data_IF_982938541786
#
_entry.id   IF_982938541786
#
_cell.length_a   1.000
_cell.length_b   1.000
_cell.length_c   1.000
_cell.angle_alpha   90.00
_cell.angle_beta   90.00
_cell.angle_gamma   90.00
#
_symmetry.space_group_name_H-M   'P 1'
#
loop_
_entity.id
_entity.type
_entity.pdbx_description
1 polymer ?
#
# COMPACT_ATOMS: atom_id res chain seq x y z
N UNK A 1 30.92 -2.78 -16.60
CA UNK A 1 31.38 -3.52 -14.90
C UNK A 1 30.72 -3.41 -13.96
N UNK A 2 30.82 -4.38 -13.03
CA UNK A 2 30.09 -4.41 -11.58
C UNK A 2 29.85 -2.79 -11.16
N UNK A 3 30.56 -1.91 -10.95
CA UNK A 3 30.01 -0.18 -10.22
C UNK A 3 28.90 0.55 -11.22
N UNK A 4 29.44 0.33 -12.57
CA UNK A 4 28.41 1.10 -13.31
C UNK A 4 27.06 -0.05 -13.29
N UNK A 5 27.31 -1.12 -13.31
CA UNK A 5 25.83 -2.19 -13.12
C UNK A 5 25.00 -1.30 -11.91
N UNK A 6 25.96 -1.28 -10.76
CA UNK A 6 25.32 -1.12 -9.31
C UNK A 6 24.69 0.29 -9.19
N UNK A 7 25.74 1.47 -10.12
CA UNK A 7 25.33 2.59 -10.25
C UNK A 7 23.74 2.89 -11.03
N UNK A 8 23.68 2.24 -12.51
CA UNK A 8 22.56 2.67 -12.97
C UNK A 8 20.82 1.64 -12.07
N UNK A 9 21.83 0.61 -11.60
CA UNK A 9 20.34 -0.29 -11.22
C UNK A 9 19.72 0.85 -9.47
N UNK A 10 20.84 1.07 -9.01
CA UNK A 10 20.29 2.80 -7.76
C UNK A 10 19.77 3.59 -8.67
N UNK A 11 19.82 4.27 -9.51
CA UNK A 11 19.37 5.43 -10.37
C UNK A 11 17.92 4.65 -10.52
N UNK A 12 17.53 3.63 -11.41
CA UNK A 12 16.35 2.60 -11.78
C UNK A 12 15.50 2.63 -11.22
N UNK A 13 16.01 2.36 -9.18
CA UNK A 13 15.14 2.19 -8.22
C UNK A 13 14.76 3.25 -7.63
N UNK A 14 15.28 4.14 -7.46
CA UNK A 14 15.32 5.80 -7.46
C UNK A 14 14.22 6.27 -8.23
N UNK A 15 14.01 6.22 -9.42
CA UNK A 15 13.13 6.63 -10.16
C UNK A 15 11.96 6.15 -10.51
N UNK A 16 11.67 4.86 -9.78
CA UNK A 16 10.88 3.90 -9.83
C UNK A 16 10.03 3.95 -8.78
N UNK A 17 10.89 4.11 -7.68
CA UNK A 17 10.54 4.65 -6.25
C UNK A 17 9.79 5.95 -6.17
N UNK A 18 9.73 7.11 -7.07
CA UNK A 18 9.49 8.41 -6.79
C UNK A 18 7.93 8.03 -7.95
N UNK A 19 7.89 7.51 -8.65
CA UNK A 19 6.82 7.23 -9.82
C UNK A 19 5.60 6.57 -9.24
N UNK A 20 6.28 5.38 -8.54
CA UNK A 20 5.52 4.20 -7.41
C UNK A 20 4.65 5.27 -6.35
N UNK A 21 5.49 6.26 -6.06
CA UNK A 21 4.93 6.98 -5.28
C UNK A 21 3.97 8.44 -5.84
N UNK A 22 4.26 8.95 -6.52
CA UNK A 22 3.20 9.88 -7.04
C UNK A 22 2.42 9.50 -7.77
N UNK A 23 2.22 7.84 -8.04
CA UNK A 23 0.83 7.24 -8.28
C UNK A 23 0.42 6.76 -7.09
N UNK A 24 0.50 6.43 -6.10
CA UNK A 24 -0.01 5.96 -5.11
C UNK A 24 -1.06 7.36 -4.42
N UNK A 25 -0.12 8.79 -4.43
CA UNK A 25 -0.43 9.62 -3.40
C UNK A 25 -1.84 10.57 -4.23
N UNK A 26 -1.91 9.83 -5.52
CA UNK A 26 -3.50 10.01 -6.20
C UNK A 26 -4.39 9.35 -5.65
N UNK A 27 -4.18 8.46 -4.89
CA UNK A 27 -5.38 7.51 -4.08
C UNK A 27 -5.36 8.33 -2.63
N UNK A 28 -4.67 9.31 -1.89
CA UNK A 28 -5.04 9.93 -1.21
C UNK A 28 -6.31 10.69 -0.69
N UNK A 29 -7.06 10.33 -0.20
CA UNK A 29 -8.45 11.11 0.59
C UNK A 29 -9.51 10.20 -0.51
N UNK A 30 -9.01 9.16 -1.29
CA UNK A 30 -10.31 8.38 -1.61
C UNK A 30 -11.01 7.21 -1.03
N UNK A 31 -11.87 6.62 -0.88
CA UNK A 31 -12.35 5.43 -0.32
C UNK A 31 -11.81 4.37 -1.52
N UNK A 32 -11.54 3.27 -0.86
CA UNK A 32 -11.46 2.23 -2.10
C UNK A 32 -11.70 0.75 -1.65
N UNK A 33 -13.06 0.35 -1.85
CA UNK A 33 -12.85 -1.29 -2.02
C UNK A 33 -11.79 -2.02 -1.59
N UNK A 34 -11.28 -2.82 -0.52
CA UNK A 34 -10.34 -3.39 -0.34
C UNK A 34 -10.94 -5.03 0.23
N UNK A 35 -10.07 -6.10 -0.17
CA UNK A 35 -9.85 -7.32 0.46
C UNK A 35 -9.39 -7.62 1.54
N UNK A 36 -9.18 -7.66 2.79
CA UNK A 36 -8.45 -8.30 3.94
C UNK A 36 -7.70 -9.47 3.64
N UNK A 37 -6.70 -9.78 3.27
CA UNK A 37 -5.68 -10.92 2.97
C UNK A 37 -4.79 -11.36 3.90
N UNK A 38 -4.70 -10.51 5.03
CA UNK A 38 -3.87 -11.19 6.22
C UNK A 38 -3.70 -9.70 7.33
N UNK A 39 -2.65 -10.30 8.29
CA UNK A 39 -2.18 -9.30 9.48
C UNK A 39 -0.83 -8.44 8.62
N UNK A 40 -1.24 -7.29 9.00
CA UNK A 40 0.53 -6.40 9.15
C UNK A 40 1.47 -6.89 10.11
N UNK A 41 2.23 -5.54 9.97
CA UNK A 41 3.65 -6.37 11.12
C UNK A 41 3.26 -4.79 12.72
N UNK A 42 2.00 -4.40 12.33
CA UNK A 42 2.00 -3.26 13.48
C UNK A 42 0.54 -4.24 14.51
N UNK A 43 0.39 -3.79 15.63
CA UNK A 43 -0.95 -4.23 16.17
C UNK A 43 -1.95 -3.76 16.29
N UNK A 44 -2.95 -4.51 15.64
CA UNK A 44 -4.11 -4.83 14.91
C UNK A 44 -4.46 -4.25 13.70
N UNK A 45 -2.58 -4.05 13.04
CA UNK A 45 -2.73 -3.74 11.80
C UNK A 45 -3.11 -5.00 10.79
N UNK A 46 -4.11 -4.74 9.62
CA UNK A 46 -4.26 -5.86 8.53
C UNK A 46 -4.18 -5.54 7.06
N UNK A 47 -3.49 -6.37 6.77
CA UNK A 47 -3.19 -6.44 5.37
C UNK A 47 -3.99 -6.56 4.17
N UNK A 48 -4.97 -5.53 3.51
CA UNK A 48 -5.96 -5.64 2.63
C UNK A 48 -5.56 -5.50 0.48
N UNK A 49 -5.90 -5.74 -0.01
CA UNK A 49 -5.83 -5.21 -1.02
C UNK A 49 -7.12 -4.96 -1.73
N UNK A 50 -6.65 -3.41 -2.71
CA UNK A 50 -7.22 -3.16 -3.80
C UNK A 50 -7.90 -3.89 -4.77
N UNK A 51 -8.82 -3.38 -5.51
CA UNK A 51 -9.34 -4.10 -6.92
C UNK A 51 -8.58 -4.20 -7.73
N UNK A 52 -7.50 -3.33 -7.36
CA UNK A 52 -6.50 -3.28 -8.64
C UNK A 52 -5.09 -3.80 -7.82
N UNK A 53 -5.07 -4.89 -6.90
CA UNK A 53 -4.72 -5.52 -5.89
C UNK A 53 -2.88 -4.80 -5.41
N UNK A 54 -3.35 -3.61 -5.28
CA UNK A 54 -2.23 -2.72 -4.75
C UNK A 54 -2.46 -3.16 -2.96
N UNK A 55 -1.15 -3.45 -2.41
CA UNK A 55 -1.49 -3.21 -0.56
C UNK A 55 -1.91 -2.00 0.02
N UNK A 56 -3.13 -2.55 0.55
CA UNK A 56 -3.47 -1.43 1.79
C UNK A 56 -3.05 -1.86 3.28
N UNK A 57 -2.35 -1.07 3.76
CA UNK A 57 -2.58 -1.43 5.22
C UNK A 57 -3.95 -0.87 6.14
N UNK A 58 -4.50 -1.46 6.93
CA UNK A 58 -5.01 -0.69 7.65
C UNK A 58 -5.19 -1.12 9.06
N UNK A 59 -5.76 -0.49 9.73
CA UNK A 59 -5.75 -1.08 11.77
C UNK A 59 -7.82 -1.68 11.78
N UNK A 60 -7.89 -2.63 12.15
CA UNK A 60 -8.99 -3.09 12.64
C UNK A 60 -9.00 -4.49 13.46
N UNK A 61 -10.21 -5.03 13.15
CA UNK A 61 -10.82 -5.98 14.56
C UNK A 61 -10.14 -7.53 13.31
N UNK A 62 -9.65 -8.24 14.31
CA UNK A 62 -8.91 -9.73 13.33
C UNK A 62 -10.04 -10.35 12.67
N UNK A 63 -11.13 -10.21 12.80
CA UNK A 63 -12.82 -11.01 12.04
C UNK A 63 -12.48 -10.59 11.05
N UNK A 64 -12.37 -9.35 10.57
CA UNK A 64 -12.53 -8.43 9.27
C UNK A 64 -11.35 -9.55 8.17
N UNK A 65 -10.58 -10.68 8.74
CA UNK A 65 -9.90 -11.46 7.56
C UNK A 65 -10.60 -12.34 6.40
N UNK A 66 -10.66 -12.28 5.44
CA UNK A 66 -11.21 -12.88 4.02
C UNK A 66 -12.38 -11.81 3.80
N UNK A 67 -12.59 -10.55 4.29
CA UNK A 67 -13.74 -9.65 4.62
C UNK A 67 -13.68 -8.73 3.32
N UNK A 68 -14.68 -8.16 2.53
CA UNK A 68 -14.58 -6.62 1.52
C UNK A 68 -14.87 -6.18 2.83
N UNK A 69 -13.43 -4.54 2.95
CA UNK A 69 -13.83 -3.45 3.70
C UNK A 69 -14.08 -2.17 2.59
N UNK A 70 -14.77 -1.15 2.92
CA UNK A 70 -14.32 0.30 2.69
C UNK A 70 -13.41 0.97 3.10
N UNK A 71 -11.99 1.59 2.75
CA UNK A 71 -11.38 2.05 3.39
C UNK A 71 -10.76 3.25 2.93
N UNK A 72 -10.64 4.41 3.56
CA UNK A 72 -10.31 5.65 3.07
C UNK A 72 -9.10 5.81 3.05
N UNK A 73 -8.47 6.06 1.65
CA UNK A 73 -6.75 6.27 2.06
C UNK A 73 -6.26 7.70 2.69
N UNK A 74 -5.72 7.44 3.64
CA UNK A 74 -4.77 8.59 4.49
C UNK A 74 -3.59 8.53 4.57
N UNK A 75 -2.85 8.05 3.57
CA UNK A 75 -0.94 8.45 2.95
C UNK A 75 -0.59 7.46 2.42
N UNK A 76 0.78 7.47 1.92
CA UNK A 76 0.70 6.72 0.61
C UNK A 76 2.53 6.38 0.80
N UNK A 77 2.82 4.94 0.76
CA UNK A 77 4.38 5.01 0.88
C UNK A 77 4.21 4.66 -1.25
N UNK A 78 5.15 4.23 -1.50
CA UNK A 78 6.13 3.78 -2.92
C UNK A 78 5.33 2.53 -3.11
N UNK A 79 4.78 1.68 -2.79
CA UNK A 79 4.88 0.22 -2.85
C UNK A 79 3.47 0.11 -2.06
N UNK A 80 2.65 0.64 -1.05
CA UNK A 80 1.46 0.38 -0.19
C UNK A 80 0.50 1.92 -0.48
N UNK A 81 -0.74 1.64 0.19
CA UNK A 81 -1.40 2.70 0.85
C UNK A 81 -1.68 2.36 1.97
N UNK A 82 -1.84 3.68 3.06
CA UNK A 82 -2.14 3.45 4.70
C UNK A 82 -3.64 3.86 4.69
N UNK A 83 -4.95 3.26 4.52
CA UNK A 83 -6.37 3.42 5.21
C UNK A 83 -6.44 3.44 6.33
N UNK A 84 -7.70 4.18 6.36
CA UNK A 84 -8.72 3.77 7.77
C UNK A 84 -9.87 3.29 7.91
N UNK A 85 -10.19 2.51 8.28
CA UNK A 85 -12.13 1.76 8.17
C UNK A 85 -13.25 2.80 8.28
N UNK A 86 -14.23 3.14 7.33
CA UNK A 86 -14.99 3.67 7.56
C UNK A 86 -15.92 3.41 8.35
N UNK A 87 -16.64 4.09 9.75
CA UNK A 87 -17.15 3.59 10.31
C UNK A 87 -18.90 3.83 10.21
#
# INVERSE_FOLDING_TARGET
PEPEKKRRSRLVSSLALRIGLERNLRFVGRTLRCLVVGFGRGEGQLEARTMSYRPVYIVGPKELLGSFVEAEVVSAGPYYLMGQLLS
#
